data_IF_167816413590
#
_entry.id   IF_167816413590
#
_cell.length_a   1.000
_cell.length_b   1.000
_cell.length_c   1.000
_cell.angle_alpha   90.00
_cell.angle_beta   90.00
_cell.angle_gamma   90.00
#
_symmetry.space_group_name_H-M   'P 1'
#
loop_
_entity.id
_entity.type
_entity.pdbx_description
1 polymer ?
#
# COMPACT_ATOMS: atom_id res chain seq x y z
N UNK A 1 15.73 14.74 -16.78
CA UNK A 1 14.93 15.55 -15.92
C UNK A 1 14.64 13.90 -14.99
N UNK A 2 14.63 14.55 -13.75
CA UNK A 2 14.83 13.59 -12.53
C UNK A 2 14.08 12.71 -12.71
N UNK A 3 12.89 12.40 -13.70
CA UNK A 3 11.37 11.50 -13.20
C UNK A 3 11.72 11.02 -14.79
N UNK A 4 12.55 11.10 -15.81
CA UNK A 4 12.80 10.53 -17.07
C UNK A 4 12.76 9.18 -16.75
N UNK A 5 13.69 8.41 -15.91
CA UNK A 5 13.99 6.72 -16.04
C UNK A 5 13.68 6.76 -14.76
N UNK A 6 12.52 7.00 -14.02
CA UNK A 6 11.84 6.41 -12.59
C UNK A 6 10.27 5.49 -12.92
N UNK A 7 10.64 4.81 -12.57
CA UNK A 7 9.59 3.37 -12.49
C UNK A 7 8.94 3.84 -11.25
N UNK A 8 7.45 4.75 -10.99
CA UNK A 8 6.45 4.95 -10.00
C UNK A 8 5.88 3.73 -10.14
N UNK A 9 5.44 2.63 -10.86
CA UNK A 9 4.40 2.06 -11.14
C UNK A 9 3.32 2.63 -11.33
N UNK A 10 2.44 2.26 -10.64
CA UNK A 10 1.02 2.96 -10.77
C UNK A 10 1.20 4.54 -10.05
N UNK A 11 1.84 5.32 -9.53
CA UNK A 11 2.10 6.35 -9.44
C UNK A 11 2.61 7.42 -10.19
N UNK A 12 2.53 8.73 -9.83
CA UNK A 12 3.27 9.83 -10.56
C UNK A 12 4.34 9.83 -9.89
N UNK A 13 6.02 10.35 -10.93
CA UNK A 13 6.65 10.83 -10.60
C UNK A 13 6.92 12.64 -10.02
N UNK A 14 7.08 13.07 -9.24
CA UNK A 14 7.27 14.01 -8.61
C UNK A 14 8.89 14.31 -8.57
N UNK A 15 9.44 15.50 -8.95
CA UNK A 15 10.81 15.90 -8.41
C UNK A 15 10.85 16.72 -7.16
N UNK A 16 11.67 16.42 -6.19
CA UNK A 16 11.65 16.89 -4.92
C UNK A 16 13.09 17.19 -4.50
N UNK A 17 13.37 18.30 -4.02
CA UNK A 17 14.71 19.04 -3.60
C UNK A 17 14.96 18.56 -2.30
N UNK A 18 14.17 17.88 -1.33
CA UNK A 18 14.08 17.51 0.26
C UNK A 18 14.40 16.07 0.63
N UNK A 19 14.11 15.44 -0.90
CA UNK A 19 14.41 14.14 -0.99
C UNK A 19 15.81 13.59 -1.57
N UNK A 20 16.42 12.53 -0.47
CA UNK A 20 17.80 12.58 -0.70
C UNK A 20 18.10 11.93 -2.83
N UNK A 21 16.59 11.40 -2.63
CA UNK A 21 16.79 10.67 -4.67
C UNK A 21 16.93 12.15 -5.85
N UNK A 22 16.13 13.07 -5.23
CA UNK A 22 15.61 13.93 -6.27
C UNK A 22 14.43 13.80 -6.97
N UNK A 23 13.63 12.91 -6.55
CA UNK A 23 12.44 11.98 -6.92
C UNK A 23 11.81 11.79 -5.91
N UNK A 24 10.08 11.65 -5.80
CA UNK A 24 8.95 10.91 -4.68
C UNK A 24 8.25 10.42 -5.85
N UNK A 25 7.33 9.01 -5.54
CA UNK A 25 6.21 9.21 -6.21
C UNK A 25 5.05 8.98 -5.22
N UNK A 26 4.47 10.01 -5.99
CA UNK A 26 2.89 10.13 -5.39
C UNK A 26 1.78 9.60 -5.79
N UNK A 27 0.92 9.15 -4.92
CA UNK A 27 -0.03 8.59 -5.14
C UNK A 27 -1.44 8.86 -5.35
N UNK A 28 -2.65 9.24 -6.11
CA UNK A 28 -3.63 9.82 -5.74
C UNK A 28 -4.44 9.31 -5.48
N UNK A 29 -4.77 9.30 -3.93
CA UNK A 29 -6.17 8.70 -3.33
C UNK A 29 -7.24 9.10 -3.42
N UNK A 30 -7.63 10.10 -4.39
CA UNK A 30 -8.90 11.12 -4.54
C UNK A 30 -10.16 10.15 -4.95
N UNK A 31 -9.68 9.08 -5.67
CA UNK A 31 -11.17 7.98 -6.05
C UNK A 31 -11.16 6.36 -4.81
N UNK A 32 -10.48 7.10 -3.68
CA UNK A 32 -10.30 5.53 -3.11
C UNK A 32 -11.37 5.80 -2.20
N UNK A 33 -12.91 5.31 -1.90
CA UNK A 33 -13.68 5.75 -0.94
C UNK A 33 -13.22 5.82 0.39
N UNK A 34 -11.78 5.59 0.40
CA UNK A 34 -10.79 5.73 1.76
C UNK A 34 -10.71 7.35 1.86
N UNK A 35 -11.78 7.93 2.51
CA UNK A 35 -11.35 9.69 2.69
C UNK A 35 -10.96 10.16 3.98
N UNK A 36 -9.97 8.90 4.40
CA UNK A 36 -9.71 8.58 6.01
C UNK A 36 -8.16 8.71 5.62
N UNK A 37 -6.97 9.35 6.38
CA UNK A 37 -5.78 8.62 6.59
C UNK A 37 -5.92 7.49 6.84
N UNK A 38 -4.93 6.01 6.49
CA UNK A 38 -4.88 5.10 6.63
C UNK A 38 -4.88 4.63 8.50
N UNK A 39 -6.04 3.54 8.96
CA UNK A 39 -6.58 3.68 10.19
C UNK A 39 -4.96 3.60 10.82
N UNK A 40 -5.14 3.80 11.83
CA UNK A 40 -3.85 3.61 12.91
C UNK A 40 -4.01 2.00 12.89
N UNK A 41 -3.42 1.37 13.34
CA UNK A 41 -2.68 -0.27 13.20
C UNK A 41 -4.25 -0.49 14.16
N UNK A 42 -5.18 -1.24 14.20
CA UNK A 42 -5.71 -1.82 15.33
C UNK A 42 -4.99 -1.97 16.50
N UNK A 43 -5.45 -1.77 17.32
CA UNK A 43 -4.83 -1.62 18.78
C UNK A 43 -5.16 -3.48 19.56
N UNK A 44 -3.65 -3.96 19.46
CA UNK A 44 -3.92 -5.55 19.87
C UNK A 44 -4.71 -6.12 20.41
N UNK A 45 -5.18 -7.08 19.78
CA UNK A 45 -6.24 -7.83 21.08
C UNK A 45 -5.36 -8.61 22.12
N UNK A 46 -6.03 -8.70 23.32
CA UNK A 46 -5.44 -8.71 24.80
C UNK A 46 -4.21 -9.79 24.64
N UNK A 47 -2.79 -10.00 24.48
CA UNK A 47 -1.63 -10.51 25.38
C UNK A 47 -1.53 -11.86 25.24
N UNK A 48 -2.65 -12.48 24.21
CA UNK A 48 -2.34 -14.23 24.21
C UNK A 48 -2.02 -14.80 23.13
N UNK A 49 -2.55 -14.13 22.32
CA UNK A 49 -2.55 -14.65 20.40
C UNK A 49 -2.42 -13.81 19.57
N UNK A 50 -1.68 -13.87 18.57
CA UNK A 50 -1.87 -12.91 17.30
C UNK A 50 -0.75 -12.13 17.10
N UNK A 51 0.60 -11.94 17.35
CA UNK A 51 1.78 -10.96 17.17
C UNK A 51 2.06 -11.91 15.62
N UNK A 52 2.27 -13.24 15.46
CA UNK A 52 2.15 -14.03 14.37
C UNK A 52 1.10 -14.13 13.17
N UNK A 53 0.37 -12.98 13.53
CA UNK A 53 -0.74 -12.97 12.54
C UNK A 53 -0.58 -11.59 11.61
N UNK A 54 0.07 -11.75 10.02
CA UNK A 54 0.72 -11.37 9.35
C UNK A 54 -0.48 -9.62 9.18
N UNK A 55 -1.39 -10.41 9.03
CA UNK A 55 -3.25 -9.68 8.43
C UNK A 55 -2.84 -8.34 9.43
N UNK A 56 -3.05 -8.59 10.79
CA UNK A 56 -2.91 -7.36 12.17
C UNK A 56 -1.94 -6.67 12.15
N UNK A 57 -1.43 -6.45 11.21
CA UNK A 57 -0.33 -5.46 10.57
C UNK A 57 -0.42 -5.01 9.28
N UNK A 58 -0.73 -5.68 8.27
CA UNK A 58 -0.59 -5.56 7.09
C UNK A 58 -1.67 -4.70 6.78
N UNK A 59 -1.49 -3.28 6.00
CA UNK A 59 -2.46 -2.34 4.92
C UNK A 59 -2.54 -3.08 3.85
N UNK A 60 -3.52 -3.55 3.45
CA UNK A 60 -3.89 -4.12 1.85
C UNK A 60 -4.96 -3.00 1.16
N UNK A 61 -4.77 -1.40 1.61
CA UNK A 61 -5.82 -0.55 0.55
C UNK A 61 -7.51 -1.12 0.37
N UNK A 62 -7.29 -1.04 -0.60
CA UNK A 62 -8.68 -1.58 -1.42
C UNK A 62 -8.66 -2.72 -1.77
N UNK A 63 -8.48 -3.68 -0.79
CA UNK A 63 -8.47 -5.27 -0.73
C UNK A 63 -8.15 -5.79 0.24
N UNK A 64 -8.36 -7.20 0.44
CA UNK A 64 -7.92 -7.79 1.80
C UNK A 64 -6.76 -8.60 2.16
N UNK A 65 -6.21 -8.97 3.04
CA UNK A 65 -5.50 -9.52 3.61
C UNK A 65 -5.64 -10.94 3.99
N UNK A 66 -4.45 -11.68 3.47
CA UNK A 66 -4.77 -12.81 3.00
C UNK A 66 -3.54 -13.76 3.71
N UNK A 67 -3.25 -14.59 5.11
CA UNK A 67 -1.87 -15.43 5.15
C UNK A 67 -1.52 -15.91 4.60
N UNK A 68 -0.43 -16.05 4.10
CA UNK A 68 0.19 -16.63 3.39
C UNK A 68 1.39 -17.47 4.10
N UNK A 69 1.94 -17.17 4.76
CA UNK A 69 3.04 -17.76 5.86
C UNK A 69 2.53 -17.39 7.07
N UNK A 70 3.45 -17.97 8.44
CA UNK A 70 3.11 -17.84 9.58
C UNK A 70 4.03 -16.13 9.62
N UNK A 71 4.63 -15.77 8.65
CA UNK A 71 5.09 -14.12 9.23
C UNK A 71 5.00 -13.44 7.77
N UNK A 72 3.99 -13.81 6.98
CA UNK A 72 3.64 -13.21 5.53
C UNK A 72 2.40 -13.21 4.91
N UNK A 73 1.97 -11.95 4.79
CA UNK A 73 0.55 -12.07 3.61
C UNK A 73 0.86 -11.63 2.38
N UNK A 74 -0.43 -11.45 1.54
CA UNK A 74 -0.96 -11.11 0.81
C UNK A 74 -1.86 -10.23 0.48
N UNK A 75 -2.23 -9.23 0.05
CA UNK A 75 -3.01 -8.13 -0.47
C UNK A 75 -3.81 -8.74 -1.63
N UNK A 76 -5.10 -9.33 -1.71
CA UNK A 76 -6.08 -9.74 -2.70
C UNK A 76 -6.55 -8.33 -3.40
N UNK A 77 -6.65 -7.90 -4.12
CA UNK A 77 -7.12 -6.46 -4.67
C UNK A 77 -9.04 -6.75 -4.65
N UNK A 78 -10.04 -6.03 -4.19
CA UNK A 78 -10.88 -5.63 -4.76
C UNK A 78 -11.27 -5.54 -6.35
N UNK A 79 -12.32 -5.09 -7.27
CA UNK A 79 -12.25 -4.93 -8.52
C UNK A 79 -12.15 -3.95 -8.76
N UNK A 80 -11.25 -3.18 -9.77
CA UNK A 80 -10.67 -2.65 -10.62
C UNK A 80 -9.28 -1.45 -9.45
N UNK A 81 -9.00 -2.58 -8.48
CA UNK A 81 -7.91 -2.31 -7.99
C UNK A 81 -6.99 -3.10 -8.22
N UNK A 82 -5.51 -2.28 -7.83
CA UNK A 82 -4.60 -3.11 -8.26
C UNK A 82 -3.36 -3.71 -7.28
N UNK A 83 -2.03 -4.24 -7.09
CA UNK A 83 -1.49 -4.13 -6.17
C UNK A 83 -0.14 -3.02 -6.60
N UNK A 84 0.34 -2.12 -5.57
CA UNK A 84 1.16 -1.71 -6.32
C UNK A 84 2.64 -2.72 -7.05
N UNK A 85 3.75 -1.91 -8.03
CA UNK A 85 4.61 -2.70 -8.58
C UNK A 85 3.90 -4.07 -8.82
N UNK A 86 2.71 -4.79 -9.06
CA UNK A 86 2.22 -5.70 -9.27
C UNK A 86 2.85 -6.62 -8.80
N UNK A 87 2.54 -6.55 -7.06
CA UNK A 87 3.46 -7.84 -5.83
C UNK A 87 2.33 -7.35 -4.83
N UNK A 88 1.65 -9.00 -5.18
CA UNK A 88 0.82 -9.14 -3.01
C UNK A 88 1.30 -8.49 -1.97
N UNK A 89 2.38 -8.55 -2.23
CA UNK A 89 3.03 -7.68 -0.56
C UNK A 89 2.49 -5.93 -0.60
N UNK A 90 2.15 -5.81 -1.64
CA UNK A 90 1.96 -4.09 -1.27
C UNK A 90 0.52 -4.04 -1.58
N UNK A 91 0.11 -3.04 -1.14
CA UNK A 91 -1.14 -2.57 -0.48
C UNK A 91 -1.93 -2.04 -2.39
N UNK A 92 -3.29 -2.67 -2.59
CA UNK A 92 -4.00 -2.29 -3.10
C UNK A 92 -4.57 -0.83 -3.56
N UNK A 93 -4.08 -0.25 -4.79
CA UNK A 93 -4.73 0.88 -5.54
C UNK A 93 -5.29 1.31 -6.72
N UNK A 94 -6.16 2.47 -7.18
CA UNK A 94 -6.61 2.28 -8.56
C UNK A 94 -6.19 3.58 -8.77
N UNK A 95 -6.44 3.54 -10.37
CA UNK A 95 -6.15 4.64 -11.02
C UNK A 95 -7.32 5.40 -11.07
N UNK A 96 -6.81 6.39 -10.31
CA UNK A 96 -7.84 8.05 -10.93
C UNK A 96 -8.30 8.05 -12.27
N UNK A 97 -9.40 8.16 -12.63
CA UNK A 97 -9.47 8.50 -14.14
C UNK A 97 -10.07 10.00 -13.96
#
# INVERSE_FOLDING_TARGET
>A
ETCSHVACGKGTCESSTNDTLGFICSINYSCSKISTAPAPSPSPPSANFSIFDPCLWAYCGGGKCVNASYFDYKCECDEGYYNLFNSTSYPCYRECK
#
